data_IF_955566222676
#
_entry.id   IF_955566222676
#
_cell.length_a   1.000
_cell.length_b   1.000
_cell.length_c   1.000
_cell.angle_alpha   90.00
_cell.angle_beta   90.00
_cell.angle_gamma   90.00
#
_symmetry.space_group_name_H-M   'P 1'
#
loop_
_entity.id
_entity.type
_entity.pdbx_description
1 polymer ?
#
# COMPACT_ATOMS: atom_id res chain seq x y z
N UNK A 1 -15.10 -9.47 -20.30
CA UNK A 1 -14.37 -9.47 -18.79
C UNK A 1 -13.11 -8.62 -18.22
N UNK A 2 -13.00 -7.40 -18.54
CA UNK A 2 -11.64 -6.67 -18.70
C UNK A 2 -11.59 -6.77 -17.48
N UNK A 3 -10.66 -7.75 -16.87
CA UNK A 3 -9.74 -7.13 -15.74
C UNK A 3 -8.83 -6.08 -15.77
N UNK A 4 -9.37 -4.99 -14.28
CA UNK A 4 -9.06 -3.55 -15.03
C UNK A 4 -7.01 -3.95 -14.16
N UNK A 5 -6.58 -3.40 -14.69
CA UNK A 5 -4.82 -3.47 -14.88
C UNK A 5 -4.21 -2.56 -13.62
N UNK A 6 -5.41 -1.74 -13.01
CA UNK A 6 -5.40 -1.24 -11.72
C UNK A 6 -5.36 -2.02 -10.71
N UNK A 7 -6.18 -3.40 -10.39
CA UNK A 7 -5.88 -4.46 -9.25
C UNK A 7 -4.43 -5.17 -9.64
N UNK A 8 -3.21 -4.27 -10.28
CA UNK A 8 -1.95 -5.17 -10.36
C UNK A 8 -1.56 -4.97 -9.25
N UNK A 9 -1.45 -3.39 -9.02
CA UNK A 9 -0.64 -2.97 -8.06
C UNK A 9 -0.90 -3.12 -6.60
N UNK A 10 -1.65 -3.57 -6.38
CA UNK A 10 -1.83 -3.56 -4.56
C UNK A 10 -1.29 -5.26 -3.81
N UNK A 11 -1.20 -5.55 -3.05
CA UNK A 11 -0.93 -6.07 -2.53
C UNK A 11 -2.11 -7.60 -2.14
N UNK A 12 -2.14 -8.62 -2.54
CA UNK A 12 -3.23 -9.31 -2.68
C UNK A 12 -3.89 -9.77 -1.19
N UNK A 13 -2.59 -9.77 -0.05
CA UNK A 13 -2.97 -10.03 1.12
C UNK A 13 -4.29 -9.70 1.39
N UNK A 14 -4.94 -10.22 2.41
CA UNK A 14 -6.43 -9.93 3.21
C UNK A 14 -6.24 -10.80 4.65
N UNK A 15 -6.66 -9.99 5.56
CA UNK A 15 -6.85 -10.62 6.83
C UNK A 15 -8.83 -9.85 7.43
N UNK A 16 -8.80 -11.24 7.96
CA UNK A 16 -10.37 -11.35 8.76
C UNK A 16 -10.19 -10.83 10.33
N UNK A 17 -10.92 -9.95 10.45
CA UNK A 17 -11.04 -9.14 11.88
C UNK A 17 -11.59 -9.79 13.12
N UNK A 18 -11.01 -10.29 14.08
CA UNK A 18 -11.01 -10.87 15.09
C UNK A 18 -12.54 -10.60 15.77
N UNK A 19 -13.06 -10.79 17.04
CA UNK A 19 -13.97 -9.94 17.53
C UNK A 19 -14.02 -9.11 18.44
N UNK A 20 -12.92 -9.55 19.10
CA UNK A 20 -12.27 -8.27 19.48
C UNK A 20 -11.73 -6.88 18.70
N UNK A 21 -10.91 -7.20 17.61
CA UNK A 21 -10.51 -6.15 16.88
C UNK A 21 -11.48 -5.33 16.19
N UNK A 22 -12.76 -5.99 16.18
CA UNK A 22 -14.15 -5.49 15.34
C UNK A 22 -15.09 -4.90 16.97
N UNK A 23 -14.93 -5.27 18.42
CA UNK A 23 -15.35 -4.95 19.40
C UNK A 23 -14.48 -3.81 19.77
N UNK A 24 -13.17 -3.38 18.93
CA UNK A 24 -12.82 -2.03 19.67
C UNK A 24 -13.09 -0.69 18.40
N UNK A 25 -12.98 -1.43 17.35
CA UNK A 25 -13.56 -0.37 16.22
C UNK A 25 -14.91 0.29 16.15
N UNK A 26 -16.11 -0.58 16.39
CA UNK A 26 -17.36 -0.58 17.27
C UNK A 26 -17.33 0.58 18.59
N UNK A 27 -16.22 0.02 19.56
CA UNK A 27 -16.00 0.95 20.57
C UNK A 27 -15.46 2.47 20.63
N UNK A 28 -14.90 2.64 19.03
CA UNK A 28 -14.45 4.34 19.38
C UNK A 28 -15.46 5.31 18.96
N UNK A 29 -15.81 6.56 19.69
CA UNK A 29 -16.59 7.30 19.31
C UNK A 29 -16.53 7.89 18.40
N UNK A 30 -17.48 8.27 17.99
CA UNK A 30 -17.78 9.38 16.73
C UNK A 30 -17.07 8.13 15.15
N UNK A 31 -17.23 6.95 15.54
CA UNK A 31 -16.85 6.42 14.21
C UNK A 31 -17.71 6.52 13.09
N UNK A 32 -17.14 6.64 12.20
CA UNK A 32 -17.73 6.19 10.63
C UNK A 32 -18.56 4.69 10.56
N UNK A 33 -18.90 4.37 9.88
CA UNK A 33 -20.30 3.31 9.86
C UNK A 33 -19.11 2.20 9.85
N UNK A 34 -19.89 1.05 10.37
CA UNK A 34 -19.45 0.00 11.01
C UNK A 34 -17.97 -0.46 10.35
N UNK A 35 -16.96 -0.51 10.84
CA UNK A 35 -15.77 -1.36 9.91
C UNK A 35 -16.00 -2.45 9.08
N UNK A 36 -15.88 -3.07 7.92
CA UNK A 36 -15.77 -4.14 7.44
C UNK A 36 -15.24 -5.14 8.25
N UNK A 37 -15.31 -6.09 8.09
CA UNK A 37 -14.90 -7.62 9.35
C UNK A 37 -13.39 -7.92 7.91
N UNK A 38 -13.63 -8.33 6.79
CA UNK A 38 -12.58 -8.31 6.16
C UNK A 38 -12.10 -6.91 5.42
N UNK A 39 -10.44 -6.83 5.64
CA UNK A 39 -9.73 -5.80 4.67
C UNK A 39 -8.34 -6.25 3.82
N UNK A 40 -8.67 -5.83 2.76
CA UNK A 40 -7.54 -5.64 2.36
C UNK A 40 -5.87 -4.85 2.41
N UNK A 41 -4.84 -5.60 2.19
CA UNK A 41 -4.04 -5.01 2.41
C UNK A 41 -3.51 -3.46 1.64
N UNK A 42 -3.44 -2.38 1.67
CA UNK A 42 -3.74 -1.22 0.79
C UNK A 42 -2.06 -1.05 0.34
N UNK A 43 -1.49 -1.82 0.80
CA UNK A 43 0.42 -1.30 0.67
C UNK A 43 0.30 -2.43 -0.83
N UNK A 44 1.77 -1.60 -1.31
CA UNK A 44 2.11 -2.33 -3.43
C UNK A 44 2.01 -3.57 -3.14
N UNK A 45 2.22 -4.28 -3.71
CA UNK A 45 2.71 -5.55 -4.69
C UNK A 45 3.56 -5.91 -4.10
N UNK A 46 4.19 -6.91 -3.65
CA UNK A 46 5.55 -7.45 -3.53
C UNK A 46 6.67 -6.21 -1.91
N UNK A 47 5.77 -5.60 -1.37
CA UNK A 47 6.26 -5.04 -0.26
C UNK A 47 6.31 -5.89 0.44
N UNK A 48 7.98 -5.44 1.41
CA UNK A 48 8.72 -6.27 2.44
C UNK A 48 7.94 -6.44 3.66
N UNK A 49 8.22 -6.89 4.86
CA UNK A 49 7.09 -6.49 5.93
C UNK A 49 5.64 -7.00 6.11
N UNK A 50 5.15 -5.91 7.15
CA UNK A 50 4.01 -6.63 7.72
C UNK A 50 2.95 -5.91 6.79
N UNK A 51 1.91 -6.26 6.51
CA UNK A 51 0.42 -5.79 5.97
C UNK A 51 0.02 -4.70 6.33
N UNK A 52 -0.57 -4.02 5.62
CA UNK A 52 -1.70 -2.84 6.64
C UNK A 52 -2.79 -2.76 5.85
N UNK A 53 -3.93 -2.24 6.54
CA UNK A 53 -4.71 -1.52 6.08
C UNK A 53 -5.38 -0.35 6.82
N UNK A 54 -6.09 0.45 6.25
CA UNK A 54 -6.89 1.10 7.04
C UNK A 54 -8.29 0.59 7.62
N UNK A 55 -8.41 0.85 8.94
CA UNK A 55 -9.69 0.68 9.73
C UNK A 55 -10.30 1.33 9.81
N UNK A 56 -9.78 2.10 10.09
CA UNK A 56 -10.95 3.54 10.56
C UNK A 56 -10.04 4.94 10.80
N UNK A 57 -10.65 5.76 10.27
CA UNK A 57 -10.28 7.18 10.59
C UNK A 57 -11.42 7.99 11.91
N UNK A 58 -10.69 8.37 13.18
CA UNK A 58 -11.21 8.83 14.09
C UNK A 58 -10.57 10.43 14.30
N UNK A 59 -11.62 11.58 13.67
CA UNK A 59 -10.55 12.73 13.69
C UNK A 59 -9.67 13.05 12.90
N UNK A 60 -8.07 13.08 13.82
CA UNK A 60 -7.07 13.12 13.40
C UNK A 60 -6.54 11.53 13.37
N UNK A 61 -6.95 10.81 13.85
CA UNK A 61 -6.26 9.74 14.35
C UNK A 61 -6.75 8.74 13.58
N UNK A 62 -5.59 8.17 12.35
CA UNK A 62 -6.20 6.90 11.86
C UNK A 62 -5.57 5.60 12.63
N UNK A 63 -6.30 4.78 12.33
CA UNK A 63 -6.58 2.95 13.17
C UNK A 63 -6.38 2.40 12.15
N UNK A 64 -4.99 2.33 12.20
CA UNK A 64 -4.22 0.92 10.87
C UNK A 64 -4.34 -0.71 11.83
N UNK A 65 -4.54 -1.44 10.93
CA UNK A 65 -4.52 -3.12 10.99
C UNK A 65 -3.31 -3.35 10.47
N UNK A 66 -2.32 -3.72 11.20
CA UNK A 66 -1.40 -4.30 10.79
C UNK A 66 -1.34 -5.75 10.95
N UNK A 67 -0.83 -6.78 10.08
CA UNK A 67 -0.49 -8.01 10.27
C UNK A 67 0.56 -8.50 9.64
N UNK A 68 1.02 -9.88 10.14
CA UNK A 68 1.79 -10.79 9.68
C UNK A 68 0.99 -12.36 8.92
N UNK A 69 1.57 -12.96 8.65
CA UNK A 69 1.50 -14.50 8.97
C UNK A 69 0.77 -14.74 9.93
N UNK A 70 1.12 -14.70 11.62
CA UNK A 70 1.57 -15.12 12.59
C UNK A 70 0.74 -14.36 13.55
N UNK A 71 0.45 -12.77 13.56
CA UNK A 71 0.22 -11.65 14.45
C UNK A 71 -1.27 -10.36 13.47
N UNK A 72 -1.55 -10.09 14.32
CA UNK A 72 -2.39 -9.51 13.82
C UNK A 72 -2.61 -7.85 15.04
N UNK A 73 -2.32 -6.30 14.69
CA UNK A 73 -2.49 -5.46 15.74
C UNK A 73 -2.85 -4.49 15.25
N UNK A 74 -3.49 -3.61 16.34
CA UNK A 74 -4.41 -2.09 16.10
C UNK A 74 -3.63 -1.45 16.11
N UNK A 75 -3.12 -0.20 15.70
CA UNK A 75 -2.30 1.37 15.85
C UNK A 75 -2.29 2.28 15.22
N UNK A 76 -2.23 3.18 16.17
CA UNK A 76 -2.95 4.64 15.75
C UNK A 76 -2.06 5.27 15.13
N UNK A 77 -1.95 5.11 13.72
CA UNK A 77 -0.71 6.73 13.02
C UNK A 77 -1.57 7.76 12.51
N UNK A 78 -0.66 8.58 12.22
CA UNK A 78 -1.01 9.81 11.09
C UNK A 78 -1.01 9.49 10.27
N UNK A 79 -1.52 10.18 8.97
CA UNK A 79 -0.80 10.31 7.87
C UNK A 79 0.30 10.83 7.34
N UNK A 80 0.68 9.89 6.12
CA UNK A 80 2.40 9.97 5.49
C UNK A 80 2.40 11.75 5.44
N UNK A 81 3.06 12.31 5.62
CA UNK A 81 3.22 14.03 5.65
C UNK A 81 3.63 14.52 4.28
N UNK A 82 3.58 13.31 3.17
CA UNK A 82 3.38 13.33 1.43
C UNK A 82 1.62 13.07 1.48
N UNK A 83 0.73 13.13 2.05
CA UNK A 83 -0.64 13.04 2.09
C UNK A 83 -1.37 13.32 1.13
N UNK A 84 -0.61 13.69 -0.16
CA UNK A 84 -1.65 14.54 -1.66
C UNK A 84 -0.98 13.43 -2.38
N UNK A 85 -0.09 12.50 -2.27
CA UNK A 85 0.54 11.85 -3.14
C UNK A 85 0.71 10.05 -2.50
N UNK A 86 0.52 9.90 -1.23
CA UNK A 86 0.65 8.96 -0.69
C UNK A 86 -0.73 8.77 0.53
N UNK A 87 -2.09 7.93 -0.04
CA UNK A 87 -3.19 8.26 0.90
C UNK A 87 -2.58 6.47 2.07
N UNK A 88 -1.35 6.83 2.49
CA UNK A 88 -0.61 5.68 3.50
C UNK A 88 -0.54 6.48 5.17
N UNK A 89 -0.39 5.06 5.78
CA UNK A 89 0.58 5.70 7.29
C UNK A 89 2.09 6.35 7.16
N UNK A 90 2.36 7.24 8.36
CA UNK A 90 3.85 7.78 8.33
C UNK A 90 4.68 6.24 8.36
N UNK A 91 5.46 5.98 7.79
CA UNK A 91 6.69 5.10 8.05
C UNK A 91 6.12 3.74 7.35
N UNK A 92 5.37 3.66 6.31
CA UNK A 92 4.95 2.71 5.31
C UNK A 92 5.89 2.16 4.39
N UNK A 93 6.11 0.23 4.44
CA UNK A 93 7.21 0.20 3.52
C UNK A 93 5.90 0.08 2.06
N UNK A 94 6.82 0.75 1.14
CA UNK A 94 6.49 1.08 -0.11
C UNK A 94 6.97 2.45 -0.85
N UNK A 95 6.81 2.45 -2.04
CA UNK A 95 7.41 3.55 -2.47
C UNK A 95 6.47 4.55 -2.78
N UNK A 96 6.46 6.18 -2.01
CA UNK A 96 5.83 7.14 -2.53
C UNK A 96 5.51 6.96 -3.84
N UNK A 97 4.75 7.32 -4.66
CA UNK A 97 4.90 7.03 -6.04
C UNK A 97 5.16 8.15 -6.98
N UNK A 98 6.56 8.53 -6.93
CA UNK A 98 6.78 9.53 -7.66
C UNK A 98 8.75 9.11 -8.09
N UNK A 99 8.95 7.86 -8.49
CA UNK A 99 10.16 7.31 -8.50
C UNK A 99 9.86 6.03 -9.77
N UNK A 100 9.71 6.51 -10.75
CA UNK A 100 9.53 5.92 -12.13
C UNK A 100 9.91 7.02 -13.43
N UNK A 101 11.00 7.47 -14.35
CA UNK A 101 12.02 6.89 -14.71
C UNK A 101 12.87 7.75 -14.96
N UNK A 102 14.23 7.52 -13.94
CA UNK A 102 15.52 8.02 -14.89
C UNK A 102 16.31 7.04 -14.38
N UNK A 103 15.74 5.40 -14.98
CA UNK A 103 17.00 4.96 -15.59
C UNK A 103 16.28 3.87 -16.73
N UNK A 104 16.36 4.51 -17.99
CA UNK A 104 17.15 3.42 -19.23
C UNK A 104 16.62 4.37 -20.56
N UNK A 105 18.30 5.51 -20.70
CA UNK A 105 18.65 5.72 -22.07
C UNK A 105 20.04 5.89 -22.18
N UNK A 106 20.64 4.43 -21.92
CA UNK A 106 21.88 4.49 -22.20
C UNK A 106 21.93 3.66 -23.62
N UNK A 107 21.04 3.47 -24.31
CA UNK A 107 20.99 2.48 -25.62
C UNK A 107 21.01 3.38 -26.61
N UNK A 108 22.03 4.18 -26.78
CA UNK A 108 22.46 4.67 -28.38
C UNK A 108 23.62 4.95 -28.80
N UNK A 109 24.42 3.51 -28.69
CA UNK A 109 25.61 3.40 -29.11
C UNK A 109 26.36 2.15 -29.42
N UNK A 110 25.28 2.15 -30.32
CA UNK A 110 25.75 0.68 -30.78
C UNK A 110 24.89 0.24 -32.06
N UNK A 111 25.52 0.88 -33.39
CA UNK A 111 25.00 0.55 -34.91
C UNK A 111 26.26 0.97 -35.29
N UNK A 112 27.26 -0.44 -35.40
CA UNK A 112 28.14 -0.40 -36.36
C UNK A 112 27.97 -0.84 -37.35
N UNK A 113 27.71 -0.13 -38.76
CA UNK A 113 28.21 -1.13 -40.09
C UNK A 113 28.22 -0.75 -40.87
N UNK A 114 29.12 -0.18 -41.92
CA UNK A 114 29.38 0.35 -42.50
C UNK A 114 31.39 -0.01 -42.65
N UNK A 115 31.89 -1.21 -43.13
CA UNK A 115 33.39 -1.63 -43.67
C UNK A 115 33.52 -1.32 -44.97
N UNK A 116 34.69 -1.15 -45.35
CA UNK A 116 35.36 -1.05 -46.56
C UNK A 116 35.23 -0.17 -47.46
N UNK A 117 36.49 0.53 -47.98
CA UNK A 117 37.03 0.54 -49.42
C UNK A 117 36.63 -0.32 -50.33
N UNK A 118 36.87 0.64 -51.42
CA UNK A 118 37.18 0.50 -52.82
C UNK A 118 36.70 1.67 -53.61
#
# INVERSE_FOLDING_TARGET
MSIDCQDVMICPARITLDAAQLAFFNGLPNAAPSVQSELGCELERGHEGSHAALGQQVEATMWWVQWTLSASEINPYTWCPEQRDCPLFDGHPGRHGHEHAEEVNRFSDDQRGATSSR
#
